data_IF_817870793136
#
_entry.id   IF_817870793136
#
_cell.length_a   1.000
_cell.length_b   1.000
_cell.length_c   1.000
_cell.angle_alpha   90.00
_cell.angle_beta   90.00
_cell.angle_gamma   90.00
#
_symmetry.space_group_name_H-M   'P 1'
#
loop_
_entity.id
_entity.type
_entity.pdbx_description
1 polymer ?
#
# COMPACT_ATOMS: atom_id res chain seq x y z
N UNK A 1 13.87 -2.08 -19.41
CA UNK A 1 14.37 -2.84 -18.13
C UNK A 1 12.89 -3.36 -17.84
N UNK A 2 12.38 -4.58 -17.06
CA UNK A 2 11.29 -5.26 -16.46
C UNK A 2 11.63 -4.68 -15.33
N UNK A 3 10.87 -4.13 -14.58
CA UNK A 3 10.77 -3.76 -12.74
C UNK A 3 10.49 -4.94 -11.85
N UNK A 4 9.87 -6.11 -12.98
CA UNK A 4 9.33 -7.55 -12.19
C UNK A 4 11.10 -7.84 -12.05
N UNK A 5 12.03 -7.86 -12.56
CA UNK A 5 12.92 -8.64 -12.44
C UNK A 5 14.42 -7.76 -11.96
N UNK A 6 14.44 -6.42 -11.90
CA UNK A 6 15.15 -5.21 -11.90
C UNK A 6 15.70 -5.56 -10.35
N UNK A 7 15.50 -6.17 -9.46
CA UNK A 7 15.44 -5.87 -8.37
C UNK A 7 15.87 -6.69 -7.36
N UNK A 8 14.78 -7.93 -7.93
CA UNK A 8 14.43 -9.14 -7.27
C UNK A 8 14.60 -10.58 -7.67
N UNK A 9 14.74 -11.58 -7.37
CA UNK A 9 14.86 -12.70 -7.89
C UNK A 9 13.31 -13.34 -8.16
N UNK A 10 13.07 -14.08 -9.37
CA UNK A 10 11.93 -14.49 -9.31
C UNK A 10 11.42 -15.69 -8.10
N UNK A 11 10.20 -15.46 -8.08
CA UNK A 11 9.42 -16.37 -7.18
C UNK A 11 10.15 -16.11 -5.48
N UNK A 12 10.62 -15.09 -5.35
CA UNK A 12 11.54 -14.90 -4.26
C UNK A 12 11.01 -13.43 -3.69
N UNK A 13 10.52 -13.74 -2.21
CA UNK A 13 10.37 -12.29 -1.27
C UNK A 13 11.45 -11.79 -1.60
N UNK A 14 11.41 -10.64 -1.01
CA UNK A 14 12.72 -9.84 -0.39
C UNK A 14 12.96 -10.17 1.18
N UNK A 15 14.15 -10.00 1.14
CA UNK A 15 14.66 -9.89 2.40
C UNK A 15 14.11 -8.97 2.99
N UNK A 16 13.35 -8.70 3.96
CA UNK A 16 12.47 -8.01 4.87
C UNK A 16 11.76 -8.36 5.65
N UNK A 17 11.22 -7.77 7.03
CA UNK A 17 10.92 -7.89 8.52
C UNK A 17 9.81 -8.37 7.90
N UNK A 18 9.05 -8.02 7.28
CA UNK A 18 7.41 -8.69 6.95
C UNK A 18 7.69 -10.22 6.36
N UNK A 19 8.48 -10.14 5.36
CA UNK A 19 8.82 -11.64 5.21
C UNK A 19 9.55 -12.82 6.40
N UNK A 20 10.19 -11.99 7.25
CA UNK A 20 10.97 -12.81 8.31
C UNK A 20 9.66 -13.00 9.18
N UNK A 21 8.56 -12.49 9.08
CA UNK A 21 7.62 -12.83 10.79
C UNK A 21 6.81 -13.02 9.68
N UNK A 22 5.72 -13.52 8.92
CA UNK A 22 5.21 -13.87 8.01
C UNK A 22 5.37 -15.17 7.49
N UNK A 23 4.91 -16.17 8.19
CA UNK A 23 4.64 -17.66 6.93
C UNK A 23 4.47 -17.38 5.77
N UNK A 24 5.09 -17.89 4.84
CA UNK A 24 4.62 -17.74 3.10
C UNK A 24 3.60 -18.65 3.09
N UNK A 25 2.82 -18.48 2.41
CA UNK A 25 1.63 -19.88 1.76
C UNK A 25 2.60 -20.64 0.85
N UNK A 26 2.38 -21.71 0.57
CA UNK A 26 2.66 -22.67 -0.49
C UNK A 26 2.66 -22.15 -1.85
N UNK A 27 4.04 -22.10 -2.73
CA UNK A 27 3.15 -22.05 -4.16
C UNK A 27 2.70 -22.32 -4.37
N UNK A 28 1.95 -21.44 -5.19
CA UNK A 28 0.75 -21.65 -6.34
C UNK A 28 1.40 -22.24 -7.69
N UNK A 29 1.00 -22.95 -8.24
CA UNK A 29 1.64 -23.91 -9.50
C UNK A 29 1.26 -22.14 -10.12
N UNK A 30 2.21 -22.46 -11.40
CA UNK A 30 2.27 -21.72 -12.71
C UNK A 30 1.36 -21.89 -13.22
N UNK A 31 0.76 -21.23 -14.45
CA UNK A 31 -0.24 -21.54 -15.23
C UNK A 31 0.58 -22.13 -16.46
N UNK A 32 -0.20 -23.90 -16.72
CA UNK A 32 0.51 -24.62 -17.85
C UNK A 32 -0.01 -25.07 -18.93
N UNK A 33 -1.22 -24.57 -19.11
CA UNK A 33 -2.11 -24.97 -20.09
C UNK A 33 -3.42 -23.64 -20.33
N UNK A 34 -3.93 -23.82 -21.38
CA UNK A 34 -5.29 -22.83 -22.14
C UNK A 34 -6.16 -23.29 -20.88
N UNK A 35 -6.96 -22.14 -20.43
CA UNK A 35 -7.98 -22.41 -19.40
C UNK A 35 -8.97 -21.18 -20.19
N UNK A 36 -10.50 -21.78 -19.48
CA UNK A 36 -10.81 -20.40 -19.65
C UNK A 36 -11.82 -20.00 -18.39
N UNK A 37 -12.47 -18.36 -18.06
CA UNK A 37 -12.81 -18.23 -16.44
C UNK A 37 -14.13 -16.87 -17.15
N UNK A 38 -14.47 -16.18 -16.19
CA UNK A 38 -15.34 -15.35 -16.50
C UNK A 38 -14.68 -14.22 -16.22
N UNK A 39 -13.91 -14.50 -15.15
CA UNK A 39 -12.80 -12.59 -14.94
C UNK A 39 -11.33 -13.34 -14.66
N UNK A 40 -10.56 -12.81 -15.44
CA UNK A 40 -9.05 -12.80 -15.47
C UNK A 40 -8.69 -11.47 -14.77
N UNK A 41 -7.97 -11.84 -13.31
CA UNK A 41 -7.15 -10.40 -12.87
C UNK A 41 -5.53 -10.58 -13.23
N UNK A 42 -5.23 -9.71 -13.41
CA UNK A 42 -3.54 -9.46 -13.96
C UNK A 42 -3.23 -9.04 -12.55
N UNK A 43 -2.26 -9.64 -11.67
CA UNK A 43 -1.56 -9.26 -10.32
C UNK A 43 -2.48 -9.64 -9.23
N UNK A 44 -1.87 -10.14 -8.24
CA UNK A 44 -2.19 -10.59 -6.77
C UNK A 44 -1.71 -9.97 -5.87
N UNK A 45 -1.90 -8.43 -6.17
CA UNK A 45 -1.75 -7.56 -4.40
C UNK A 45 -3.14 -7.27 -4.00
N UNK A 46 -3.32 -6.20 -3.16
CA UNK A 46 -4.42 -5.56 -2.94
C UNK A 46 -5.75 -5.85 -3.60
N UNK A 47 -5.21 -4.83 -4.67
CA UNK A 47 -6.60 -4.45 -5.61
C UNK A 47 -7.19 -5.76 -6.11
N UNK A 48 -6.31 -7.06 -6.52
CA UNK A 48 -6.08 -8.33 -7.42
C UNK A 48 -7.11 -8.98 -7.04
N UNK A 49 -5.97 -9.17 -4.80
CA UNK A 49 -6.64 -10.32 -4.17
C UNK A 49 -8.49 -10.07 -3.55
N UNK A 50 -8.74 -8.51 -3.76
CA UNK A 50 -9.83 -8.25 -3.08
C UNK A 50 -11.19 -8.13 -4.28
N UNK A 51 -10.64 -7.62 -5.01
CA UNK A 51 -11.59 -7.98 -6.41
C UNK A 51 -11.58 -9.12 -6.53
N UNK A 52 -10.84 -10.26 -6.62
CA UNK A 52 -11.13 -11.94 -7.02
C UNK A 52 -11.95 -12.09 -5.59
N UNK A 53 -11.54 -12.18 -4.29
CA UNK A 53 -12.54 -12.31 -3.32
C UNK A 53 -13.71 -12.16 -3.71
N UNK A 54 -14.15 -10.71 -3.83
CA UNK A 54 -15.52 -10.22 -3.93
C UNK A 54 -16.70 -10.83 -5.45
N UNK A 55 -15.44 -10.93 -6.17
CA UNK A 55 -16.31 -11.48 -7.68
C UNK A 55 -16.80 -13.53 -7.66
N UNK A 56 -16.03 -13.70 -6.78
CA UNK A 56 -15.66 -15.26 -6.84
C UNK A 56 -17.27 -15.34 -5.40
N UNK A 57 -16.94 -14.24 -4.23
CA UNK A 57 -18.53 -14.63 -3.44
C UNK A 57 -19.57 -14.33 -3.75
N UNK A 58 -19.66 -13.80 -5.54
CA UNK A 58 -20.87 -13.21 -6.54
C UNK A 58 -20.85 -14.27 -6.95
N UNK A 59 -20.67 -15.62 -6.70
CA UNK A 59 -20.46 -17.14 -7.85
C UNK A 59 -19.58 -16.56 -9.18
N UNK A 60 -19.16 -15.73 -9.54
CA UNK A 60 -17.81 -15.57 -10.89
C UNK A 60 -16.93 -16.57 -10.85
N UNK A 61 -16.82 -17.22 -11.80
CA UNK A 61 -15.35 -18.37 -12.07
C UNK A 61 -14.08 -17.12 -12.64
N UNK A 62 -13.38 -17.18 -11.18
CA UNK A 62 -12.28 -16.39 -11.34
C UNK A 62 -11.04 -16.71 -11.35
N UNK A 63 -9.99 -16.12 -12.14
CA UNK A 63 -8.40 -17.00 -12.41
C UNK A 63 -7.41 -15.30 -11.98
N UNK A 64 -7.01 -15.42 -10.94
CA UNK A 64 -5.66 -14.62 -10.87
C UNK A 64 -4.32 -14.79 -11.06
N UNK A 65 -3.60 -14.10 -12.40
CA UNK A 65 -2.39 -14.16 -12.43
C UNK A 65 -1.23 -13.71 -11.67
N UNK A 66 -0.14 -13.78 -11.06
CA UNK A 66 0.71 -12.90 -10.74
C UNK A 66 1.86 -13.50 -10.99
N UNK A 67 3.10 -12.49 -11.88
CA UNK A 67 4.56 -13.01 -12.17
C UNK A 67 5.09 -13.42 -11.38
N UNK A 68 5.03 -13.05 -9.90
CA UNK A 68 6.15 -13.23 -8.84
C UNK A 68 5.51 -14.04 -7.64
N UNK A 69 5.12 -14.11 -7.10
CA UNK A 69 4.40 -14.10 -5.35
C UNK A 69 3.17 -13.72 -5.64
N UNK A 70 2.38 -13.92 -4.67
CA UNK A 70 1.13 -12.90 -3.80
C UNK A 70 2.07 -12.08 -3.09
N UNK A 71 1.64 -10.75 -3.30
CA UNK A 71 1.42 -9.55 -2.59
C UNK A 71 3.25 -9.31 -2.30
N UNK A 72 3.54 -9.93 -3.31
CA UNK A 72 4.85 -9.74 -3.96
C UNK A 72 5.54 -7.95 -4.17
N UNK A 73 4.32 -7.34 -5.01
CA UNK A 73 4.63 -5.99 -4.92
C UNK A 73 4.45 -5.12 -4.14
N UNK A 74 3.74 -3.92 -4.22
CA UNK A 74 3.55 -2.96 -3.44
C UNK A 74 3.02 -3.10 -2.14
N UNK A 75 1.77 -4.10 -2.58
CA UNK A 75 1.09 -4.38 -1.06
C UNK A 75 1.56 -5.09 -0.11
N UNK A 76 3.03 -5.94 -0.30
CA UNK A 76 3.96 -6.75 0.55
C UNK A 76 4.69 -6.35 0.78
N UNK A 77 5.12 -4.25 0.77
CA UNK A 77 6.14 -3.73 0.88
C UNK A 77 5.70 -2.21 1.57
N UNK A 78 4.84 -1.93 1.47
CA UNK A 78 4.76 -0.77 2.05
C UNK A 78 4.84 -0.57 3.53
N UNK A 79 4.42 0.76 4.23
CA UNK A 79 4.62 1.17 5.74
C UNK A 79 3.43 0.39 6.58
N UNK A 80 1.85 -0.20 5.69
CA UNK A 80 1.26 -0.61 6.68
C UNK A 80 -0.30 0.37 7.12
N UNK A 81 0.21 1.39 6.64
CA UNK A 81 -1.08 2.58 7.26
C UNK A 81 -2.28 2.58 5.78
N UNK A 82 -3.24 2.27 6.83
CA UNK A 82 -4.93 2.60 6.31
C UNK A 82 -4.99 4.08 6.95
N UNK A 83 -5.03 4.86 5.67
CA UNK A 83 -5.41 6.22 6.32
C UNK A 83 -6.89 6.49 5.67
N UNK A 84 -7.36 7.56 6.40
CA UNK A 84 -8.60 8.11 5.87
C UNK A 84 -8.21 9.06 4.99
N UNK A 85 -9.52 9.65 4.08
CA UNK A 85 -9.09 10.27 2.96
C UNK A 85 -8.71 10.47 1.94
N UNK A 86 -8.62 10.80 0.64
CA UNK A 86 -7.42 10.11 -0.69
C UNK A 86 -6.26 11.21 -0.24
N UNK A 87 -5.53 10.75 -1.02
CA UNK A 87 -3.72 11.44 -1.27
C UNK A 87 -3.77 13.02 -1.56
N UNK A 88 -5.02 13.52 -1.33
CA UNK A 88 -4.80 14.70 -1.86
C UNK A 88 -6.00 15.59 -0.49
N UNK A 89 -5.51 16.55 0.06
CA UNK A 89 -6.52 16.85 0.94
C UNK A 89 -7.68 17.46 0.49
N UNK A 90 -9.11 17.17 1.07
CA UNK A 90 -10.18 17.50 1.05
C UNK A 90 -10.85 18.69 0.10
N UNK A 91 -10.25 19.88 0.63
CA UNK A 91 -10.52 21.32 0.50
C UNK A 91 -9.84 21.46 -1.25
N UNK A 92 -8.33 21.13 -1.62
CA UNK A 92 -8.00 20.59 -2.96
C UNK A 92 -8.95 19.86 -3.83
N UNK A 93 -9.12 18.70 -3.02
CA UNK A 93 -10.43 17.96 -4.22
C UNK A 93 -11.64 18.33 -4.52
N UNK A 94 -12.44 19.33 -3.35
CA UNK A 94 -13.24 19.79 -3.97
C UNK A 94 -13.00 21.15 -4.94
N UNK A 95 -12.22 21.91 -4.77
CA UNK A 95 -11.94 23.05 -6.14
C UNK A 95 -11.16 22.32 -6.99
N UNK A 96 -11.02 21.02 -7.07
CA UNK A 96 -10.23 20.32 -8.57
C UNK A 96 -11.93 19.64 -9.39
N UNK A 97 -12.76 19.17 -8.66
CA UNK A 97 -13.70 18.28 -8.86
C UNK A 97 -15.74 18.78 -8.48
N UNK A 98 -15.67 19.45 -7.69
CA UNK A 98 -16.68 20.47 -7.11
C UNK A 98 -17.13 19.41 -6.00
N UNK A 99 -17.63 20.08 -4.67
CA UNK A 99 -18.43 19.29 -3.81
C UNK A 99 -18.71 17.94 -3.91
N UNK A 100 -19.63 17.83 -4.49
CA UNK A 100 -20.38 16.90 -4.54
C UNK A 100 -19.61 15.14 -4.80
N UNK A 101 -18.29 15.60 -6.24
CA UNK A 101 -17.75 14.65 -6.09
C UNK A 101 -16.15 14.13 -5.19
N UNK A 102 -16.15 15.53 -4.69
CA UNK A 102 -15.25 15.24 -3.49
C UNK A 102 -15.32 14.71 -2.10
N UNK A 103 -17.22 14.78 -2.40
CA UNK A 103 -17.88 14.02 -1.18
C UNK A 103 -18.13 13.14 -1.90
N UNK A 104 -18.04 12.09 -2.51
CA UNK A 104 -18.40 10.75 -2.86
C UNK A 104 -16.44 10.44 -3.03
N UNK A 105 -15.69 11.13 -3.24
CA UNK A 105 -14.26 9.81 -3.19
C UNK A 105 -13.86 10.30 -1.41
N UNK A 106 -14.66 11.49 -0.59
CA UNK A 106 -14.51 10.70 0.97
C UNK A 106 -15.77 9.78 1.32
N UNK A 107 -15.97 9.64 0.81
CA UNK A 107 -17.30 8.05 1.41
C UNK A 107 -16.24 6.91 0.88
N UNK A 108 -15.96 7.09 -0.97
CA UNK A 108 -15.15 6.09 -0.90
C UNK A 108 -14.04 5.36 -0.04
N UNK A 109 -13.66 6.48 0.39
CA UNK A 109 -12.11 6.04 1.33
C UNK A 109 -12.64 5.37 2.15
N UNK A 110 -13.68 5.92 2.75
CA UNK A 110 -14.23 5.66 4.55
C UNK A 110 -14.79 4.56 4.17
N UNK A 111 -15.39 3.96 3.28
CA UNK A 111 -15.95 2.63 2.76
C UNK A 111 -14.68 1.58 2.83
N UNK A 112 -13.76 2.25 1.48
CA UNK A 112 -12.78 1.35 1.84
C UNK A 112 -11.65 1.23 2.77
N UNK A 113 -11.23 1.94 4.08
CA UNK A 113 -10.87 1.35 5.27
C UNK A 113 -12.04 0.55 5.99
N UNK A 114 -13.24 0.64 5.81
CA UNK A 114 -14.15 -0.43 6.49
C UNK A 114 -14.43 -1.44 5.89
N UNK A 115 -14.73 -1.69 4.75
CA UNK A 115 -14.04 -2.88 3.74
C UNK A 115 -12.45 -3.29 4.34
N UNK A 116 -11.37 -2.96 4.36
CA UNK A 116 -10.04 -3.59 4.71
C UNK A 116 -10.69 -4.20 6.18
N UNK A 117 -11.26 -3.79 7.39
CA UNK A 117 -11.32 -3.70 8.99
C UNK A 117 -12.40 -5.03 8.74
N UNK A 118 -13.08 -5.22 7.30
CA UNK A 118 -14.48 -6.11 7.36
C UNK A 118 -13.55 -7.35 7.03
N UNK A 119 -13.10 -7.17 6.10
CA UNK A 119 -12.33 -8.29 5.65
C UNK A 119 -11.56 -9.26 6.42
N UNK A 120 -10.40 -7.99 7.21
CA UNK A 120 -9.81 -8.97 8.33
C UNK A 120 -10.31 -9.70 9.53
N UNK A 121 -11.72 -8.93 9.57
CA UNK A 121 -12.25 -10.07 10.82
C UNK A 121 -13.21 -10.84 9.94
N UNK A 122 -13.76 -10.79 9.13
CA UNK A 122 -14.81 -11.93 8.48
C UNK A 122 -13.65 -13.06 7.98
N UNK A 123 -12.46 -12.99 7.61
CA UNK A 123 -11.59 -14.11 6.98
C UNK A 123 -10.60 -14.13 7.89
N UNK A 124 -10.49 -14.03 9.79
CA UNK A 124 -9.88 -13.81 10.82
C UNK A 124 -8.07 -13.72 10.29
N UNK A 125 -7.87 -12.74 9.35
CA UNK A 125 -6.89 -12.05 9.27
C UNK A 125 -5.71 -11.83 10.03
N UNK A 126 -4.74 -12.91 10.93
CA UNK A 126 -3.86 -12.11 11.79
C UNK A 126 -2.84 -11.54 10.72
N UNK A 127 -3.11 -9.78 10.83
CA UNK A 127 -2.44 -8.63 10.43
C UNK A 127 -1.59 -8.06 10.83
N UNK A 128 -1.90 -8.35 12.75
CA UNK A 128 -1.36 -7.22 13.34
C UNK A 128 -2.50 -5.40 13.18
N UNK A 129 -3.52 -5.58 13.01
CA UNK A 129 -4.13 -4.48 12.93
C UNK A 129 -4.28 -3.48 14.07
N UNK A 130 -4.40 -2.40 14.15
CA UNK A 130 -4.29 -1.30 15.18
C UNK A 130 -4.74 -0.02 14.88
N UNK A 131 -5.37 0.57 15.46
CA UNK A 131 -6.06 1.87 15.37
C UNK A 131 -5.19 2.97 15.32
N UNK A 132 -5.30 3.91 14.70
CA UNK A 132 -4.22 5.11 15.26
C UNK A 132 -3.27 5.63 14.16
N UNK A 133 -3.05 6.53 13.48
CA UNK A 133 -2.71 7.23 12.48
C UNK A 133 -1.84 8.51 12.79
N UNK A 134 -1.00 9.18 13.42
CA UNK A 134 -0.58 10.70 13.62
C UNK A 134 -0.01 11.31 12.78
N UNK A 135 -0.68 12.46 12.14
CA UNK A 135 0.18 13.48 11.04
C UNK A 135 0.66 14.32 11.74
N UNK A 136 2.35 14.23 11.86
CA UNK A 136 2.93 15.64 12.28
C UNK A 136 3.35 16.67 11.84
N UNK A 137 3.51 17.56 12.52
CA UNK A 137 4.07 18.69 11.64
C UNK A 137 5.40 19.01 11.92
N UNK A 138 6.46 19.37 11.17
CA UNK A 138 7.84 19.68 10.93
C UNK A 138 7.65 21.50 11.25
N UNK A 139 6.93 22.06 11.02
CA UNK A 139 6.71 23.56 11.39
C UNK A 139 5.51 24.07 11.94
N UNK A 140 5.62 25.42 13.02
CA UNK A 140 4.07 25.30 13.44
C UNK A 140 3.18 25.82 12.76
N UNK A 141 3.48 26.51 11.48
CA UNK A 141 2.97 26.90 10.24
C UNK A 141 2.04 25.39 9.40
N UNK A 142 2.65 24.15 9.33
CA UNK A 142 2.32 23.23 9.20
C UNK A 142 1.00 22.60 10.14
N UNK A 143 1.39 23.06 11.49
CA UNK A 143 0.33 22.49 12.57
C UNK A 143 -0.29 23.11 12.52
N UNK A 144 -0.40 24.37 12.25
CA UNK A 144 -2.24 25.34 12.01
C UNK A 144 -2.73 25.00 10.49
N UNK A 145 -1.85 24.50 9.55
CA UNK A 145 -2.77 23.49 8.85
C UNK A 145 -3.31 22.15 8.93
N UNK A 146 -2.92 21.55 9.60
CA UNK A 146 -3.72 20.22 10.32
C UNK A 146 -4.67 20.55 10.86
N UNK A 147 -4.24 21.41 12.00
CA UNK A 147 -5.44 21.66 12.46
C UNK A 147 -6.89 22.22 11.66
N UNK A 148 -6.31 23.40 11.03
CA UNK A 148 -7.15 23.90 10.06
C UNK A 148 -7.89 22.34 9.47
N UNK A 149 -7.35 21.46 8.74
CA UNK A 149 -7.74 20.39 8.24
C UNK A 149 -8.70 19.83 8.57
N UNK A 150 -8.28 19.27 10.04
CA UNK A 150 -9.09 18.33 10.96
C UNK A 150 -10.71 19.13 11.56
N UNK A 151 -10.14 20.95 11.44
CA UNK A 151 -11.71 21.28 11.85
C UNK A 151 -12.51 20.92 11.01
N UNK A 152 -12.11 21.38 9.51
CA UNK A 152 -12.79 21.49 8.20
C UNK A 152 -12.99 19.78 7.61
N UNK A 153 -12.47 18.98 8.18
CA UNK A 153 -13.40 17.55 8.40
C UNK A 153 -14.30 17.28 9.00
N UNK A 154 -14.34 17.84 10.44
CA UNK A 154 -15.42 17.41 11.32
C UNK A 154 -16.50 18.35 10.98
N UNK A 155 -16.49 19.67 10.79
CA UNK A 155 -17.38 20.41 10.18
C UNK A 155 -17.77 20.41 8.97
N UNK A 156 -17.26 19.39 8.23
CA UNK A 156 -18.15 19.59 6.03
C UNK A 156 -18.11 18.28 6.21
N UNK A 157 -17.84 17.01 6.80
CA UNK A 157 -17.64 15.56 6.50
C UNK A 157 -17.80 14.65 7.66
N UNK A 158 -17.97 15.75 9.16
CA UNK A 158 -18.89 15.24 10.05
C UNK A 158 -17.41 13.97 10.71
N UNK A 159 -16.42 14.24 10.13
CA UNK A 159 -15.38 13.10 10.43
C UNK A 159 -15.33 13.64 12.04
N UNK A 160 -15.03 12.75 13.23
CA UNK A 160 -14.83 13.21 14.83
C UNK A 160 -14.05 12.53 15.28
N UNK A 161 -13.40 11.60 14.11
CA UNK A 161 -11.91 10.89 15.00
C UNK A 161 -10.77 11.46 14.84
N UNK A 162 -10.65 12.40 14.69
CA UNK A 162 -9.55 13.39 14.93
C UNK A 162 -9.51 14.29 15.83
N UNK A 163 -8.30 13.92 16.97
CA UNK A 163 -7.96 14.96 18.09
C UNK A 163 -6.31 15.70 17.20
N UNK A 164 -6.66 17.14 17.02
CA UNK A 164 -5.80 18.02 17.18
C UNK A 164 -4.32 17.52 18.24
N UNK A 165 -3.21 18.14 18.09
CA UNK A 165 -2.09 17.76 18.91
C UNK A 165 -1.00 19.14 18.96
N UNK A 166 -1.05 19.83 20.05
CA UNK A 166 -0.55 20.86 20.12
C UNK A 166 1.59 20.39 19.92
N UNK A 167 2.21 21.02 20.34
CA UNK A 167 3.62 20.38 20.17
C UNK A 167 3.90 19.88 22.22
N UNK A 168 3.12 20.12 22.55
CA UNK A 168 3.62 18.98 24.44
C UNK A 168 2.97 18.02 24.05
N UNK A 169 1.99 17.57 23.40
CA UNK A 169 0.91 16.52 22.84
C UNK A 169 1.73 15.75 22.01
N UNK A 170 2.08 16.54 20.87
CA UNK A 170 2.69 15.70 19.60
C UNK A 170 4.22 15.28 19.85
N UNK A 171 4.96 15.77 21.12
CA UNK A 171 6.07 14.90 21.60
C UNK A 171 5.46 14.04 22.88
N UNK A 172 4.76 14.18 23.28
CA UNK A 172 4.57 13.41 24.44
C UNK A 172 3.76 11.92 23.63
N UNK A 173 3.54 12.13 22.83
CA UNK A 173 3.45 11.12 21.66
C UNK A 173 4.30 10.21 20.89
N UNK A 174 4.86 11.01 20.21
CA UNK A 174 6.35 10.92 19.53
C UNK A 174 7.53 11.84 19.87
N UNK A 175 8.39 11.09 21.02
CA UNK A 175 9.07 11.89 21.55
C UNK A 175 10.36 12.09 20.47
N UNK A 176 10.04 13.10 19.63
CA UNK A 176 11.08 13.65 18.50
C UNK A 176 11.22 15.37 18.71
N UNK A 177 12.27 15.57 18.55
CA UNK A 177 12.86 17.17 18.56
C UNK A 177 12.49 17.94 17.73
N UNK A 178 11.97 17.49 16.43
CA UNK A 178 11.67 18.15 15.23
C UNK A 178 10.34 18.37 14.66
N UNK A 179 9.05 17.44 15.88
CA UNK A 179 8.01 17.91 15.63
C UNK A 179 7.44 18.67 16.14
N UNK A 180 6.39 19.71 15.43
CA UNK A 180 5.68 21.04 16.20
C UNK A 180 4.34 20.48 17.14
N UNK A 181 3.68 19.47 16.85
CA UNK A 181 2.90 19.02 16.93
C UNK A 181 2.07 18.64 15.50
N UNK A 182 0.68 18.07 15.49
CA UNK A 182 -0.29 17.72 14.30
C UNK A 182 -1.32 16.98 14.56
N UNK A 183 -2.04 15.95 14.41
CA UNK A 183 -3.05 15.56 14.55
C UNK A 183 -2.87 13.78 15.01
N UNK A 184 -3.91 13.46 15.37
CA UNK A 184 -4.00 11.98 15.69
C UNK A 184 -5.60 11.47 15.27
N UNK A 185 -5.09 10.87 13.80
CA UNK A 185 -6.50 10.20 13.21
C UNK A 185 -7.31 8.72 13.97
N UNK A 186 -7.86 8.57 15.00
CA UNK A 186 -8.32 7.18 15.49
C UNK A 186 -8.92 6.39 14.24
N UNK A 187 -9.31 6.81 13.48
CA UNK A 187 -10.21 6.47 12.46
C UNK A 187 -9.55 5.64 11.53
N UNK A 188 -8.22 6.09 11.16
CA UNK A 188 -7.47 5.07 10.80
C UNK A 188 -6.39 4.03 11.22
N UNK A 189 -6.00 3.46 10.26
CA UNK A 189 -5.41 1.99 11.55
C UNK A 189 -4.04 1.86 10.99
N UNK A 190 -3.17 0.94 10.95
CA UNK A 190 -2.17 0.16 10.43
C UNK A 190 -2.11 -1.24 10.86
N UNK A 191 -1.44 -2.12 10.05
CA UNK A 191 -1.22 -3.29 10.07
C UNK A 191 0.09 -3.97 9.26
N UNK A 192 0.32 -5.31 9.31
CA UNK A 192 1.53 -6.04 8.72
C UNK A 192 1.20 -5.91 7.37
N UNK A 193 1.74 -5.65 6.13
CA UNK A 193 1.22 -5.58 5.00
C UNK A 193 0.97 -6.90 4.19
N UNK A 194 2.29 -7.75 4.33
CA UNK A 194 2.09 -9.11 3.78
C UNK A 194 1.06 -9.94 4.41
N UNK A 195 1.72 -9.95 5.56
CA UNK A 195 0.30 -10.83 6.19
C UNK A 195 -1.10 -10.96 5.98
N UNK A 196 -1.72 -9.49 5.63
CA UNK A 196 -2.97 -9.25 4.95
C UNK A 196 -2.81 -9.55 3.48
N UNK A 197 -1.98 -9.28 2.52
CA UNK A 197 -2.39 -10.09 1.39
C UNK A 197 -1.94 -11.51 1.23
N UNK A 198 -1.34 -12.03 2.17
CA UNK A 198 -2.13 -13.78 1.97
C UNK A 198 -3.23 -13.92 3.22
N UNK A 199 -3.43 -13.40 3.85
CA UNK A 199 -4.74 -13.55 4.40
C UNK A 199 -5.52 -13.65 2.83
N UNK A 200 -5.76 -12.36 2.20
CA UNK A 200 -6.50 -12.39 1.22
C UNK A 200 -6.55 -13.30 0.66
N UNK A 201 -5.27 -13.85 -0.22
CA UNK A 201 -4.97 -14.91 -1.05
C UNK A 201 -5.56 -16.18 -0.25
N UNK A 202 -5.37 -16.35 0.95
CA UNK A 202 -6.62 -17.42 1.67
C UNK A 202 -8.11 -17.16 1.02
N UNK A 203 -8.01 -16.52 1.76
CA UNK A 203 -9.68 -16.41 1.37
C UNK A 203 -10.78 -16.33 0.29
N UNK A 204 -9.44 -15.26 -1.06
CA UNK A 204 -9.97 -15.76 -2.56
C UNK A 204 -9.69 -17.55 -3.20
N UNK A 205 -8.50 -18.00 -2.34
CA UNK A 205 -8.88 -19.39 -2.68
C UNK A 205 -9.90 -20.23 -1.87
N UNK A 206 -9.95 -19.87 -0.56
CA UNK A 206 -11.01 -20.65 -0.08
C UNK A 206 -12.46 -20.46 -0.58
N UNK A 207 -12.63 -19.01 -1.42
CA UNK A 207 -13.65 -18.80 -2.49
C UNK A 207 -13.85 -19.54 -3.76
N UNK A 208 -12.68 -20.37 -4.14
CA UNK A 208 -12.87 -20.62 -5.56
C UNK A 208 -11.76 -20.04 -6.26
N UNK A 209 -11.17 -19.01 -6.15
CA UNK A 209 -10.47 -18.22 -6.83
C UNK A 209 -9.50 -18.89 -7.02
N UNK A 210 -8.73 -19.53 -8.89
CA UNK A 210 -7.85 -20.07 -9.14
C UNK A 210 -6.91 -19.11 -9.36
N UNK A 211 -5.55 -19.54 -8.10
CA UNK A 211 -4.33 -18.69 -8.47
C UNK A 211 -3.22 -18.91 -9.38
N UNK A 212 -2.70 -17.86 -9.68
CA UNK A 212 -1.05 -18.67 -10.35
C UNK A 212 -0.42 -18.19 -10.08
N UNK A 213 1.25 -18.23 -9.41
CA UNK A 213 2.02 -17.79 -9.62
C UNK A 213 3.11 -18.08 -10.57
N UNK A 214 4.18 -17.20 -10.86
CA UNK A 214 5.19 -16.98 -11.42
C UNK A 214 4.48 -17.49 -13.10
N UNK A 215 3.42 -16.40 -13.36
CA UNK A 215 2.67 -16.43 -14.62
C UNK A 215 2.59 -14.82 -14.94
N UNK A 216 4.06 -14.45 -15.50
CA UNK A 216 3.83 -13.23 -16.38
C UNK A 216 3.06 -13.17 -17.35
N UNK A 217 2.11 -12.33 -17.38
CA UNK A 217 0.82 -11.66 -18.50
C UNK A 217 2.32 -11.03 -20.10
N UNK A 218 2.23 -11.72 -20.80
CA UNK A 218 3.12 -11.38 -21.75
C UNK A 218 1.97 -10.85 -22.65
N UNK A 219 1.04 -11.03 -22.97
CA UNK A 219 0.00 -10.07 -24.00
C UNK A 219 -0.87 -10.74 -23.66
N UNK A 220 -2.04 -9.33 -24.59
CA UNK A 220 -3.44 -9.38 -24.24
C UNK A 220 -3.57 -9.10 -25.64
N UNK A 221 -4.96 -9.99 -25.97
CA UNK A 221 -5.55 -9.65 -27.41
C UNK A 221 -6.89 -9.32 -26.87
N UNK A 222 -7.51 -8.00 -27.12
CA UNK A 222 -8.58 -7.83 -27.19
C UNK A 222 -9.80 -8.60 -27.85
N UNK A 223 -11.08 -7.76 -27.79
CA UNK A 223 -12.51 -8.48 -28.10
C UNK A 223 -13.48 -8.97 -27.00
N UNK A 224 -14.15 -9.48 -27.56
CA UNK A 224 -15.56 -9.52 -26.65
C UNK A 224 -15.18 -10.87 -25.58
N UNK A 225 -14.25 -11.65 -25.96
CA UNK A 225 -13.45 -12.44 -25.11
C UNK A 225 -11.91 -12.28 -24.99
N UNK A 226 -11.66 -11.27 -24.25
CA UNK A 226 -10.19 -11.09 -24.54
C UNK A 226 -9.39 -12.67 -24.15
N UNK A 227 -7.96 -12.48 -24.63
CA UNK A 227 -7.38 -13.91 -24.04
C UNK A 227 -6.08 -13.41 -23.26
N UNK A 228 -5.54 -13.76 -22.35
CA UNK A 228 -4.74 -13.10 -21.46
C UNK A 228 -3.57 -14.06 -21.58
N UNK A 229 -2.62 -13.78 -22.45
CA UNK A 229 -1.43 -14.91 -22.64
C UNK A 229 -0.23 -15.01 -21.55
N UNK A 230 0.46 -15.94 -20.69
CA UNK A 230 1.44 -16.51 -20.26
C UNK A 230 2.36 -17.25 -20.85
N UNK A 231 3.50 -17.07 -20.43
CA UNK A 231 4.47 -17.99 -21.52
C UNK A 231 4.24 -19.65 -21.74
N UNK A 232 3.32 -20.63 -20.77
CA UNK A 232 3.44 -21.36 -20.69
C UNK A 232 1.68 -21.76 -20.91
N UNK A 233 0.79 -20.88 -21.03
CA UNK A 233 -0.66 -21.10 -21.16
C UNK A 233 -0.98 -19.94 -21.09
N UNK A 234 -2.85 -20.08 -21.23
CA UNK A 234 -3.69 -18.63 -21.84
C UNK A 234 -4.50 -18.69 -20.55
N UNK A 235 -5.57 -17.64 -20.79
CA UNK A 235 -7.00 -17.67 -20.12
C UNK A 235 -7.75 -16.75 -20.73
N UNK A 236 -8.48 -17.43 -21.57
CA UNK A 236 -10.15 -16.93 -22.44
C UNK A 236 -10.83 -16.59 -21.06
N UNK A 237 -11.68 -15.29 -21.16
CA UNK A 237 -12.61 -15.14 -20.18
C UNK A 237 -13.22 -13.39 -20.80
N UNK A 238 -14.22 -13.54 -20.19
CA UNK A 238 -15.37 -12.57 -20.50
C UNK A 238 -15.07 -11.43 -19.82
N UNK A 239 -13.50 -10.78 -19.21
CA UNK A 239 -13.98 -9.63 -18.37
C UNK A 239 -12.12 -9.93 -17.83
N UNK A 240 -10.96 -8.85 -18.15
CA UNK A 240 -9.66 -9.00 -17.72
C UNK A 240 -9.94 -7.44 -16.63
N UNK A 241 -9.24 -7.78 -15.47
CA UNK A 241 -8.57 -6.60 -14.72
C UNK A 241 -7.34 -6.25 -14.24
N UNK A 242 -6.22 -5.31 -15.01
CA UNK A 242 -5.59 -5.24 -14.36
C UNK A 242 -5.33 -4.60 -13.15
N UNK A 243 -4.52 -4.84 -12.24
CA UNK A 243 -4.23 -4.59 -11.41
C UNK A 243 -2.83 -4.52 -11.01
N UNK A 244 -2.00 -4.43 -11.53
CA UNK A 244 -0.51 -4.56 -12.15
C UNK A 244 0.20 -3.71 -11.53
N UNK A 245 -0.37 -2.19 -10.43
CA UNK A 245 0.55 -1.35 -9.81
C UNK A 245 1.82 -0.78 -10.67
N UNK A 246 2.57 -0.25 -9.97
CA UNK A 246 3.83 0.30 -10.49
C UNK A 246 5.08 -0.88 -11.55
N UNK A 247 4.29 -2.32 -11.85
CA UNK A 247 4.45 -3.05 -12.01
C UNK A 247 4.35 -3.24 -13.53
N UNK A 248 3.53 -2.75 -13.95
CA UNK A 248 2.46 -3.33 -15.50
C UNK A 248 3.52 -3.10 -16.47
N UNK A 249 4.60 -2.16 -16.86
CA UNK A 249 5.31 -2.31 -17.79
C UNK A 249 4.69 -1.55 -19.33
N UNK A 250 5.13 -2.52 -19.79
CA UNK A 250 4.26 -2.15 -21.44
C UNK A 250 3.06 -2.89 -21.85
N UNK A 251 2.70 -3.60 -20.61
CA UNK A 251 1.69 -4.48 -21.49
C UNK A 251 0.26 -3.46 -21.85
N UNK A 252 0.19 -2.43 -21.18
CA UNK A 252 -0.66 -1.33 -21.58
C UNK A 252 -0.56 -0.04 -21.30
N UNK A 253 0.07 0.50 -23.07
CA UNK A 253 0.83 1.92 -23.42
C UNK A 253 -0.13 2.97 -22.82
N UNK A 254 -1.48 2.71 -22.76
CA UNK A 254 -2.27 3.70 -22.26
C UNK A 254 -1.99 4.20 -20.72
N UNK A 255 -2.67 3.05 -20.24
CA UNK A 255 -2.08 2.80 -18.58
C UNK A 255 -0.58 3.73 -18.25
N UNK A 256 0.71 2.96 -18.75
CA UNK A 256 1.79 3.35 -18.32
C UNK A 256 1.84 4.42 -18.93
N UNK A 257 1.36 4.85 -19.55
CA UNK A 257 1.57 6.60 -19.93
C UNK A 257 0.73 7.59 -18.88
N UNK A 258 0.46 7.26 -17.84
CA UNK A 258 -0.60 8.08 -16.68
C UNK A 258 0.62 7.65 -15.38
N UNK A 259 1.07 6.68 -15.34
CA UNK A 259 1.50 6.09 -14.10
C UNK A 259 3.43 6.19 -14.04
N UNK A 260 3.89 6.95 -12.89
CA UNK A 260 5.07 6.89 -12.60
C UNK A 260 5.69 5.76 -12.05
N UNK A 261 6.47 4.63 -12.00
CA UNK A 261 6.82 4.09 -10.68
C UNK A 261 7.97 4.64 -9.81
N UNK A 262 7.62 4.70 -8.99
CA UNK A 262 8.82 5.36 -7.87
C UNK A 262 9.02 4.45 -7.12
N UNK A 263 10.59 4.37 -6.81
CA UNK A 263 10.84 3.70 -5.54
C UNK A 263 10.61 3.92 -4.22
N UNK A 264 10.75 3.42 -3.42
CA UNK A 264 10.36 3.65 -2.12
C UNK A 264 11.10 2.99 -1.34
N UNK A 265 11.53 3.33 -0.23
CA UNK A 265 12.20 2.53 1.02
C UNK A 265 12.00 1.94 2.46
N UNK A 266 12.24 1.13 2.74
CA UNK A 266 11.64 1.08 4.31
C UNK A 266 13.12 0.10 5.23
N UNK A 267 13.24 0.67 6.19
CA UNK A 267 14.09 -0.28 7.07
C UNK A 267 13.67 -0.76 8.33
N UNK A 268 13.69 -1.82 8.68
CA UNK A 268 13.69 -2.10 9.82
C UNK A 268 15.21 -2.27 10.76
N UNK A 269 14.55 -1.69 12.31
CA UNK A 269 16.02 -1.60 13.43
C UNK A 269 15.69 -3.07 13.96
N UNK A 270 16.76 -3.27 14.83
CA UNK A 270 16.98 -4.56 15.80
C UNK A 270 15.65 -3.82 16.89
N UNK A 271 15.34 -5.04 17.75
CA UNK A 271 14.32 -4.65 18.81
C UNK A 271 14.85 -3.63 19.72
N UNK A 272 14.38 -2.44 19.69
CA UNK A 272 14.45 -1.27 20.82
C UNK A 272 14.56 -1.63 22.28
N UNK A 273 13.40 -2.67 22.59
CA UNK A 273 13.33 -3.35 24.14
C UNK A 273 12.85 -1.66 24.97
N UNK A 274 13.20 -1.49 26.00
CA UNK A 274 12.42 -0.01 26.79
C UNK A 274 12.74 0.85 25.43
N UNK A 275 13.53 1.12 24.59
CA UNK A 275 13.51 2.57 23.74
C UNK A 275 12.36 2.94 23.13
N UNK A 276 11.73 1.91 22.84
CA UNK A 276 10.16 2.07 22.29
C UNK A 276 9.20 3.01 22.66
N UNK A 277 9.67 3.16 23.64
CA UNK A 277 9.11 4.75 24.11
C UNK A 277 9.52 5.63 24.35
N UNK A 278 10.88 5.77 23.58
CA UNK A 278 11.29 7.30 22.77
C UNK A 278 11.46 7.34 21.55
N UNK A 279 10.33 6.42 20.84
CA UNK A 279 10.02 6.56 19.68
C UNK A 279 8.45 6.56 19.89
N UNK A 280 8.01 5.47 20.29
CA UNK A 280 6.46 6.16 19.81
C UNK A 280 5.73 5.72 21.75
N UNK A 281 4.73 6.44 22.48
CA UNK A 281 4.38 5.87 23.42
C UNK A 281 3.32 5.01 23.51
N UNK A 282 2.78 4.81 22.56
CA UNK A 282 1.14 4.32 21.88
C UNK A 282 1.74 3.30 20.26
N UNK A 283 1.07 1.94 20.14
CA UNK A 283 0.75 1.52 19.39
C UNK A 283 0.44 2.16 18.06
N UNK A 284 0.68 2.90 17.29
CA UNK A 284 0.01 3.54 16.46
C UNK A 284 1.05 3.81 15.36
N UNK A 285 1.02 4.15 13.67
CA UNK A 285 1.85 4.80 12.49
C UNK A 285 1.28 6.40 13.20
N UNK A 286 2.98 6.96 12.80
CA UNK A 286 3.23 8.35 12.01
C UNK A 286 3.61 7.80 10.71
N UNK A 287 3.10 9.64 10.40
CA UNK A 287 3.51 10.27 8.94
C UNK A 287 3.57 11.74 8.96
N UNK A 288 5.10 12.24 8.24
CA UNK A 288 5.32 13.59 8.66
C UNK A 288 4.65 14.56 7.35
N UNK A 289 4.44 15.69 7.45
CA UNK A 289 4.62 16.86 6.46
C UNK A 289 5.42 16.99 5.54
N UNK A 290 6.46 16.20 5.24
CA UNK A 290 7.57 16.51 4.32
C UNK A 290 7.34 16.18 2.99
N UNK A 291 7.51 16.70 2.01
CA UNK A 291 7.44 16.35 0.78
C UNK A 291 7.82 14.75 0.33
N UNK A 292 8.79 13.84 0.35
CA UNK A 292 9.31 13.10 0.40
C UNK A 292 8.93 12.28 2.02
N UNK A 293 7.61 12.30 2.56
CA UNK A 293 6.64 11.56 3.71
C UNK A 293 8.00 10.84 4.29
N UNK A 294 8.46 11.00 5.51
CA UNK A 294 8.88 10.28 6.71
C UNK A 294 7.52 9.83 7.39
N UNK A 295 7.63 8.19 7.17
CA UNK A 295 6.33 7.09 7.69
C UNK A 295 7.27 6.13 8.75
N UNK A 296 6.66 6.01 9.87
CA UNK A 296 7.02 5.06 10.75
C UNK A 296 6.10 4.50 11.52
N UNK A 297 6.08 3.36 11.91
CA UNK A 297 5.40 2.84 13.24
C UNK A 297 6.48 2.13 13.92
N UNK A 298 6.03 1.18 15.44
CA UNK A 298 6.60 -0.09 15.95
C UNK A 298 6.06 -1.15 15.05
N UNK A 299 6.79 -2.38 14.83
CA UNK A 299 6.60 -3.61 15.09
C UNK A 299 5.82 -3.85 16.40
N UNK A 300 5.20 -5.12 16.18
CA UNK A 300 5.02 -6.26 16.79
C UNK A 300 5.81 -7.05 17.88
N UNK A 301 7.63 -6.54 17.15
CA UNK A 301 8.66 -7.23 18.23
C UNK A 301 9.45 -5.76 18.66
N UNK A 302 9.10 -4.75 18.42
CA UNK A 302 9.91 -4.16 19.21
C UNK A 302 10.57 -3.19 18.59
N UNK A 303 10.39 -3.27 16.95
CA UNK A 303 11.62 -2.53 16.00
C UNK A 303 10.70 -1.53 15.77
N UNK A 304 11.78 -0.14 15.06
CA UNK A 304 11.04 0.69 14.55
C UNK A 304 10.94 0.23 12.94
N UNK A 305 10.19 0.91 12.29
CA UNK A 305 9.86 0.36 10.85
C UNK A 305 9.41 2.02 10.57
N UNK A 306 10.90 2.30 9.97
CA UNK A 306 10.93 3.45 9.34
C UNK A 306 11.03 3.96 7.72
N UNK A 307 10.20 4.22 7.11
CA UNK A 307 10.10 4.38 5.49
C UNK A 307 10.25 6.06 5.68
N UNK A 308 11.41 6.03 4.56
CA UNK A 308 11.37 7.54 3.70
C UNK A 308 12.74 7.12 2.61
N UNK A 309 12.17 8.21 1.77
CA UNK A 309 13.70 8.40 0.80
C UNK A 309 12.97 7.96 -0.47
N UNK A 310 13.28 8.33 -1.64
CA UNK A 310 12.72 8.07 -3.35
C UNK A 310 13.86 7.73 -3.96
N UNK A 311 13.46 7.07 -5.08
CA UNK A 311 14.14 7.01 -6.43
C UNK A 311 13.41 6.54 -7.55
N UNK A 312 14.45 7.51 -8.64
CA UNK A 312 13.41 7.63 -9.69
C UNK A 312 13.94 6.53 -10.76
N UNK A 313 15.19 5.97 -10.55
CA UNK A 313 15.83 4.76 -11.53
C UNK A 313 15.11 3.96 -10.99
N UNK A 314 15.11 2.81 -12.08
CA UNK A 314 14.56 1.75 -12.45
C UNK A 314 15.80 0.23 -10.98
N UNK A 315 16.59 0.58 -10.71
CA UNK A 315 17.15 0.20 -9.88
C UNK A 315 17.03 0.49 -8.32
N UNK A 316 17.54 0.18 -7.40
CA UNK A 316 17.82 -0.04 -6.09
C UNK A 316 18.73 0.21 -5.68
N UNK A 317 19.08 1.27 -4.76
CA UNK A 317 20.37 1.30 -4.11
C UNK A 317 21.05 0.28 -3.41
N UNK A 318 22.35 -0.29 -3.67
CA UNK A 318 23.18 -0.53 -3.08
C UNK A 318 22.96 -0.68 -1.96
N UNK A 319 22.83 0.07 -1.34
CA UNK A 319 22.53 0.35 0.50
C UNK A 319 21.43 0.60 0.82
N UNK A 320 19.96 0.62 1.06
CA UNK A 320 18.62 0.75 1.32
C UNK A 320 19.24 1.39 3.14
N UNK A 321 19.65 0.55 3.72
CA UNK A 321 19.66 0.89 5.11
C UNK A 321 20.18 2.65 5.58
N UNK A 322 21.38 2.42 4.74
CA UNK A 322 22.10 3.45 4.85
C UNK A 322 21.42 4.80 3.72
N UNK A 323 20.65 4.43 3.11
CA UNK A 323 19.65 5.60 2.47
C UNK A 323 18.17 6.40 3.52
N UNK A 324 17.58 4.93 4.51
CA UNK A 324 17.01 5.23 5.67
C UNK A 324 17.41 5.76 6.37
N UNK A 325 18.50 5.81 7.12
CA UNK A 325 18.91 5.94 8.18
C UNK A 325 19.29 7.38 8.26
N UNK A 326 19.40 7.68 7.08
CA UNK A 326 19.83 9.33 7.13
C UNK A 326 18.38 10.22 7.85
N UNK A 327 17.59 9.95 7.12
CA UNK A 327 16.25 10.54 7.28
C UNK A 327 15.74 10.46 8.92
N UNK A 328 15.71 9.07 9.35
CA UNK A 328 15.75 8.57 10.62
C UNK A 328 16.53 8.86 11.89
N UNK A 329 17.55 9.40 11.56
CA UNK A 329 18.57 9.84 12.39
C UNK A 329 18.05 11.27 12.50
N UNK A 330 17.62 12.26 11.85
CA UNK A 330 16.80 13.29 11.97
C UNK A 330 15.83 13.66 12.80
N UNK A 331 14.97 12.22 12.44
CA UNK A 331 13.76 12.81 13.27
C UNK A 331 13.95 11.92 15.38
N UNK A 332 14.73 10.82 14.96
CA UNK A 332 15.78 9.99 16.20
C UNK A 332 16.92 9.74 16.11
N UNK A 333 17.58 11.49 16.84
CA UNK A 333 19.24 11.14 17.07
C UNK A 333 19.80 10.55 17.78
N UNK A 334 18.99 9.87 19.20
CA UNK A 334 19.39 9.03 19.88
C UNK A 334 19.21 7.37 19.15
N UNK A 335 19.14 7.30 18.42
CA UNK A 335 19.04 6.30 17.25
C UNK A 335 20.31 5.97 16.51
N UNK A 336 21.05 6.47 16.10
CA UNK A 336 22.22 7.02 15.32
C UNK A 336 22.52 5.54 15.54
N UNK A 337 22.80 5.04 16.51
CA UNK A 337 23.94 3.73 16.28
C UNK A 337 22.91 2.27 16.60
N UNK A 338 21.68 2.18 16.55
CA UNK A 338 21.14 0.95 16.20
C UNK A 338 21.54 0.59 15.17
N UNK A 339 21.29 -0.64 15.15
CA UNK A 339 21.59 -1.38 13.81
C UNK A 339 20.30 -1.54 13.25
N UNK A 340 20.35 -2.17 11.86
CA UNK A 340 19.45 -1.83 10.64
C UNK A 340 19.58 -3.20 10.43
N UNK A 341 18.30 -4.38 10.88
CA UNK A 341 18.55 -5.55 10.67
C UNK A 341 17.86 -5.92 8.98
N UNK A 342 16.86 -5.28 8.51
CA UNK A 342 16.70 -5.13 7.12
C UNK A 342 15.93 -4.40 6.62
N UNK A 343 16.63 -4.01 5.79
CA UNK A 343 16.00 -3.13 4.39
C UNK A 343 15.76 -3.26 2.86
N UNK A 344 14.18 -2.88 2.53
CA UNK A 344 14.00 -3.69 1.75
C UNK A 344 13.86 -1.86 0.59
N UNK A 345 12.87 -2.45 -0.54
CA UNK A 345 12.35 -1.10 -1.59
C UNK A 345 11.26 -2.10 -1.92
N UNK A 346 10.05 -1.06 -2.55
CA UNK A 346 9.02 -1.08 -2.94
C UNK A 346 8.73 0.12 -4.41
N UNK A 347 8.44 -0.29 -5.09
CA UNK A 347 7.88 0.38 -6.33
C UNK A 347 6.20 0.56 -6.52
N UNK A 348 6.17 1.83 -6.38
CA UNK A 348 4.83 2.89 -6.05
C UNK A 348 4.20 2.82 -7.60
N UNK A 349 3.12 2.86 -7.67
CA UNK A 349 2.50 3.93 -9.07
C UNK A 349 1.75 5.11 -8.61
N UNK A 350 2.50 6.32 -8.87
CA UNK A 350 2.03 7.75 -8.82
C UNK A 350 1.63 8.15 -10.32
N UNK A 351 0.12 8.42 -9.97
CA UNK A 351 -0.71 9.19 -10.64
C UNK A 351 -0.23 10.44 -11.06
N UNK A 352 -0.44 11.06 -12.15
CA UNK A 352 -0.55 12.84 -12.41
C UNK A 352 -0.75 13.57 -11.35
N UNK A 353 -2.14 13.30 -10.84
CA UNK A 353 -3.07 13.84 -9.71
C UNK A 353 -3.05 13.28 -8.33
N UNK A 354 -1.98 12.24 -8.46
CA UNK A 354 -1.74 11.40 -7.20
C UNK A 354 -3.39 10.70 -6.60
N UNK A 355 -4.26 10.67 -7.28
CA UNK A 355 -5.47 9.96 -6.99
C UNK A 355 -5.75 8.43 -7.64
N UNK A 356 -6.42 7.22 -6.89
CA UNK A 356 -6.36 6.31 -7.69
C UNK A 356 -7.01 6.64 -9.47
N UNK A 357 -6.54 5.76 -10.33
CA UNK A 357 -6.32 5.85 -11.76
C UNK A 357 -7.20 4.49 -11.90
N UNK A 358 -8.81 4.57 -12.00
CA UNK A 358 -9.60 3.76 -12.38
C UNK A 358 -10.40 3.94 -14.26
N UNK A 359 -10.06 3.16 -14.94
CA UNK A 359 -10.41 3.02 -16.65
C UNK A 359 -10.67 2.00 -16.92
N UNK A 360 -12.33 2.14 -18.09
CA UNK A 360 -12.23 1.04 -18.54
C UNK A 360 -11.55 1.26 -20.00
N UNK A 361 -10.57 0.36 -20.26
CA UNK A 361 -9.76 0.16 -21.21
C UNK A 361 -10.50 0.08 -22.68
N UNK A 362 -11.37 -1.05 -22.65
CA UNK A 362 -12.22 -1.74 -23.58
C UNK A 362 -13.68 -2.07 -22.84
N UNK A 363 -14.71 -2.96 -23.92
CA UNK A 363 -16.10 -3.18 -23.05
C UNK A 363 -15.89 -4.33 -21.87
N UNK A 364 -14.50 -5.09 -22.11
CA UNK A 364 -14.39 -6.38 -21.25
C UNK A 364 -12.33 -6.34 -20.77
N UNK A 365 -12.10 -4.72 -20.56
CA UNK A 365 -11.05 -4.73 -19.88
C UNK A 365 -10.90 -3.71 -19.17
N UNK A 366 -11.14 -3.40 -17.73
CA UNK A 366 -10.87 -2.66 -16.38
C UNK A 366 -9.35 -2.72 -16.07
N UNK A 367 -8.92 -1.64 -15.94
CA UNK A 367 -7.79 -0.99 -15.00
C UNK A 367 -8.15 -0.26 -13.77
N UNK A 368 -7.81 -0.82 -12.86
CA UNK A 368 -7.10 -0.24 -11.27
C UNK A 368 -5.88 -0.17 -11.20
N UNK A 369 -5.56 0.98 -10.57
CA UNK A 369 -3.82 1.41 -10.12
C UNK A 369 -4.21 2.49 -9.07
N UNK A 370 -3.82 1.94 -7.93
CA UNK A 370 -4.12 2.58 -6.36
C UNK A 370 -2.37 3.47 -6.27
N UNK A 371 -2.67 4.72 -6.21
CA UNK A 371 -1.02 4.97 -5.37
C UNK A 371 -1.08 4.58 -4.13
N UNK A 372 -0.43 3.39 -3.73
CA UNK A 372 -0.03 2.87 -3.02
C UNK A 372 0.13 4.24 -2.19
N UNK A 373 -0.38 4.50 -0.98
CA UNK A 373 -0.44 6.07 0.65
C UNK A 373 1.14 5.28 1.00
N UNK A 374 2.30 6.15 0.68
CA UNK A 374 2.93 6.97 1.82
C UNK A 374 1.97 8.52 1.77
N UNK A 375 1.65 8.55 2.82
CA UNK A 375 0.66 9.96 3.55
C UNK A 375 0.99 10.76 2.40
N UNK A 376 0.27 11.94 1.43
CA UNK A 376 1.11 12.87 1.39
C UNK A 376 -0.04 13.93 1.44
#
# INVERSE_FOLDING_TARGET
>A
MNLLYSNDTLGQYPDSWYTATTPPLPAFAPLSKDISADVCIIGAGYTGLSAALTLAERGYDVVVLEAQRVGFGASGRNGGQLGSGQNVDQGKLERMMGADDANRLWRLSEDSKDMVKSLIAQHQIECHLKPGIAHMALTSKEMAALHLEAEYLSDQYGYDQINTLDKAQGQALCPSPVYHGGYLDHGAAHLHPLAFALGLARAAKAAGVHIYEQSEVTDMRKGTKPVITCRDGAVTCTHAILACNGYLGQLNRKVAGRVMPINNFIAATEPLGKDTAQVLTQDIAVADTKFVVNYFRLSHDGRLLFGGGENYSYRFPTNIAAKVRRPMQKIFPHLRDVKIDYAWGGTLAITAHRLPYLARLDLSLIHISEPTRPNF
#
